data_IF_034112269439
#
_entry.id   IF_034112269439
#
_cell.length_a   1.000
_cell.length_b   1.000
_cell.length_c   1.000
_cell.angle_alpha   90.00
_cell.angle_beta   90.00
_cell.angle_gamma   90.00
#
_symmetry.space_group_name_H-M   'P 1'
#
loop_
_entity.id
_entity.type
_entity.pdbx_description
1 polymer ?
#
# COMPACT_ATOMS: atom_id res chain seq x y z
N UNK A 1 29.47 55.04 9.93
CA UNK A 1 29.36 53.97 11.12
C UNK A 1 28.90 52.63 10.29
N UNK A 2 30.35 51.70 9.98
CA UNK A 2 30.67 50.72 9.22
C UNK A 2 30.83 49.16 9.66
N UNK A 3 29.58 48.67 10.46
CA UNK A 3 29.23 47.51 10.95
C UNK A 3 28.35 46.75 9.76
N UNK A 4 28.45 46.60 8.87
CA UNK A 4 28.28 45.32 8.12
C UNK A 4 28.57 44.78 7.09
N UNK A 5 30.48 44.83 7.34
CA UNK A 5 31.51 43.75 6.39
C UNK A 5 32.19 43.03 7.03
N UNK A 6 31.98 42.90 7.76
CA UNK A 6 32.86 42.02 8.76
C UNK A 6 32.62 40.48 8.88
N UNK A 7 30.74 40.23 8.62
CA UNK A 7 30.61 38.97 8.67
C UNK A 7 30.78 37.81 7.63
N UNK A 8 31.44 38.40 5.97
CA UNK A 8 31.49 37.44 5.28
C UNK A 8 32.77 36.87 4.66
N UNK A 9 33.52 37.75 5.89
CA UNK A 9 35.25 36.85 6.01
C UNK A 9 35.65 35.87 6.78
N UNK A 10 35.00 35.36 7.27
CA UNK A 10 35.29 34.26 8.58
C UNK A 10 34.89 32.85 7.68
N UNK A 11 34.27 33.00 7.08
CA UNK A 11 33.94 31.33 6.06
C UNK A 11 35.13 31.20 5.27
N UNK A 12 35.83 31.88 4.93
CA UNK A 12 36.67 31.40 3.74
C UNK A 12 38.06 30.49 4.19
N UNK A 13 38.82 30.47 5.43
CA UNK A 13 39.80 30.40 5.51
C UNK A 13 40.40 28.77 6.54
N UNK A 14 38.86 28.33 6.52
CA UNK A 14 38.85 26.31 6.91
C UNK A 14 38.87 25.77 5.55
N UNK A 15 39.27 25.94 4.77
CA UNK A 15 39.07 25.08 3.59
C UNK A 15 40.51 25.11 2.55
N UNK A 16 41.89 25.44 3.27
CA UNK A 16 42.95 25.67 2.80
C UNK A 16 44.35 24.70 3.75
N UNK A 17 44.09 23.79 4.04
CA UNK A 17 44.82 22.81 4.73
C UNK A 17 44.47 21.40 5.48
N UNK A 18 44.57 20.94 3.87
CA UNK A 18 44.07 19.03 4.47
C UNK A 18 44.17 18.38 3.20
N UNK A 19 44.94 19.14 1.81
CA UNK A 19 45.56 17.70 1.19
C UNK A 19 46.80 17.22 0.80
N UNK A 20 47.42 16.43 2.05
CA UNK A 20 48.00 16.11 1.39
C UNK A 20 47.95 14.38 1.61
N UNK A 21 48.83 14.09 0.94
CA UNK A 21 48.31 12.49 0.02
C UNK A 21 49.02 11.35 1.05
N UNK A 22 47.50 10.80 0.71
CA UNK A 22 48.30 9.08 1.45
C UNK A 22 47.93 7.81 0.23
N UNK A 23 49.06 8.47 -0.60
CA UNK A 23 49.58 6.96 -1.12
C UNK A 23 49.95 6.06 -1.21
N UNK A 24 48.62 4.83 -0.83
CA UNK A 24 48.96 3.07 -0.01
C UNK A 24 48.35 2.77 -1.11
N UNK A 25 49.14 1.74 -1.89
CA UNK A 25 48.62 0.12 -2.29
C UNK A 25 47.49 0.06 -2.92
N UNK A 26 47.49 -0.47 -4.54
CA UNK A 26 46.35 -0.97 -4.79
C UNK A 26 47.08 -2.72 -4.89
N UNK A 27 45.95 -3.00 -3.73
CA UNK A 27 46.23 -4.66 -3.92
C UNK A 27 44.65 -5.21 -4.34
N UNK A 28 44.50 -5.96 -5.09
CA UNK A 28 42.98 -5.96 -6.09
C UNK A 28 42.34 -7.11 -5.47
N UNK A 29 41.65 -6.70 -4.31
CA UNK A 29 40.64 -7.49 -3.94
C UNK A 29 39.28 -7.49 -4.50
N UNK A 30 38.67 -8.30 -5.24
CA UNK A 30 37.53 -9.05 -5.55
C UNK A 30 36.74 -8.52 -4.51
N UNK A 31 35.71 -7.77 -4.64
CA UNK A 31 34.40 -8.03 -3.70
C UNK A 31 33.07 -8.97 -4.36
N UNK A 32 32.74 -9.72 -3.99
CA UNK A 32 32.09 -11.13 -4.71
C UNK A 32 30.01 -10.62 -4.74
N UNK A 33 30.03 -10.22 -5.85
CA UNK A 33 28.62 -10.21 -5.84
C UNK A 33 27.74 -10.99 -5.44
N UNK A 34 27.76 -11.53 -4.68
CA UNK A 34 26.45 -12.89 -3.74
C UNK A 34 25.91 -12.28 -2.66
N UNK A 35 24.76 -12.02 -2.88
CA UNK A 35 24.15 -11.56 -1.59
C UNK A 35 22.65 -11.36 -2.10
N UNK A 36 22.15 -12.43 -3.34
CA UNK A 36 20.45 -13.06 -3.25
C UNK A 36 20.72 -14.01 -3.59
N UNK A 37 20.69 -14.82 -2.04
CA UNK A 37 20.74 -16.07 -1.70
C UNK A 37 19.36 -16.55 -1.84
N UNK A 38 18.67 -16.98 -3.33
CA UNK A 38 17.39 -17.83 -3.22
C UNK A 38 17.38 -19.37 -1.97
N UNK A 39 16.22 -19.45 -1.85
CA UNK A 39 16.25 -20.03 -0.41
C UNK A 39 16.72 -21.66 -0.83
N UNK A 40 17.48 -22.35 0.07
CA UNK A 40 18.38 -23.33 0.28
C UNK A 40 17.00 -24.72 0.16
N UNK A 41 16.18 -24.65 -0.86
CA UNK A 41 15.28 -25.88 -0.64
C UNK A 41 15.68 -26.97 -1.44
N UNK A 42 16.76 -26.38 -3.02
CA UNK A 42 17.32 -27.26 -4.31
C UNK A 42 18.28 -27.46 -4.37
N UNK A 43 19.56 -27.19 -3.55
CA UNK A 43 20.60 -28.12 -3.09
C UNK A 43 21.47 -29.01 -2.95
N UNK A 44 20.22 -30.36 -1.99
CA UNK A 44 20.46 -31.02 -1.59
C UNK A 44 20.76 -32.12 -2.21
N UNK A 45 19.61 -32.60 -3.74
CA UNK A 45 19.41 -33.10 -4.47
C UNK A 45 19.18 -33.24 -5.84
N UNK A 46 20.20 -33.68 -6.43
CA UNK A 46 20.15 -33.83 -7.67
C UNK A 46 19.48 -32.88 -8.90
N UNK A 47 19.71 -32.37 -9.71
CA UNK A 47 18.93 -31.49 -10.83
C UNK A 47 17.39 -32.45 -11.76
N UNK A 48 17.23 -34.16 -11.56
CA UNK A 48 16.66 -34.21 -11.69
C UNK A 48 14.73 -34.34 -11.33
N UNK A 49 14.96 -33.74 -10.02
CA UNK A 49 14.09 -34.19 -8.91
C UNK A 49 13.13 -32.96 -9.14
N UNK A 50 13.76 -31.72 -9.16
CA UNK A 50 13.10 -30.44 -9.58
C UNK A 50 12.44 -30.24 -10.89
N UNK A 51 13.00 -31.18 -11.90
CA UNK A 51 12.02 -31.31 -12.83
C UNK A 51 10.93 -31.73 -13.26
N UNK A 52 11.17 -32.65 -12.28
CA UNK A 52 9.94 -33.70 -11.93
C UNK A 52 8.59 -32.80 -10.97
N UNK A 53 8.92 -31.93 -10.11
CA UNK A 53 8.04 -31.52 -9.33
C UNK A 53 7.66 -30.04 -10.00
N UNK A 54 8.47 -29.89 -10.75
CA UNK A 54 7.29 -28.69 -11.86
C UNK A 54 6.72 -29.49 -12.92
N UNK A 55 6.89 -30.39 -13.82
CA UNK A 55 6.08 -31.09 -13.97
C UNK A 55 4.31 -31.82 -13.66
N UNK A 56 4.90 -32.13 -12.47
CA UNK A 56 3.25 -32.40 -11.60
C UNK A 56 3.17 -31.05 -11.00
N UNK A 57 3.58 -30.32 -11.17
CA UNK A 57 2.89 -28.56 -10.60
C UNK A 57 2.20 -28.61 -12.51
N UNK A 58 2.41 -28.84 -13.25
CA UNK A 58 2.30 -28.29 -14.37
C UNK A 58 0.60 -29.15 -14.87
N UNK A 59 0.95 -30.50 -14.35
CA UNK A 59 0.10 -31.79 -14.91
C UNK A 59 -1.43 -31.24 -13.75
N UNK A 60 -1.19 -30.68 -12.29
CA UNK A 60 -1.58 -30.22 -11.52
C UNK A 60 -2.96 -29.13 -12.18
N UNK A 61 -2.43 -28.48 -12.88
CA UNK A 61 -2.82 -26.95 -13.42
C UNK A 61 -3.43 -27.42 -15.04
N UNK A 62 -3.55 -28.72 -15.11
CA UNK A 62 -4.21 -29.65 -16.87
C UNK A 62 -5.23 -30.36 -16.73
N UNK A 63 -6.24 -29.42 -15.87
CA UNK A 63 -7.82 -29.43 -15.74
C UNK A 63 -8.66 -28.64 -16.12
N UNK A 64 -8.52 -28.67 -17.72
CA UNK A 64 -9.87 -27.70 -18.94
C UNK A 64 -10.83 -27.91 -17.78
N UNK A 65 -11.47 -26.55 -17.72
CA UNK A 65 -13.46 -26.53 -17.85
C UNK A 65 -13.30 -25.50 -19.44
N UNK A 66 -14.22 -25.73 -19.93
CA UNK A 66 -14.47 -25.23 -21.23
C UNK A 66 -15.42 -24.03 -21.19
N UNK A 67 -15.62 -23.44 -22.28
CA UNK A 67 -16.60 -21.97 -22.24
C UNK A 67 -17.10 -22.48 -23.00
N UNK A 68 -18.55 -21.88 -22.44
CA UNK A 68 -19.56 -21.66 -23.37
C UNK A 68 -21.04 -21.02 -22.02
N UNK A 69 -21.95 -20.19 -22.41
CA UNK A 69 -21.91 -19.11 -22.71
C UNK A 69 -23.00 -17.93 -22.14
N UNK A 70 -22.49 -16.53 -22.15
CA UNK A 70 -23.48 -15.77 -21.40
C UNK A 70 -25.12 -15.96 -21.62
N UNK A 71 -25.42 -15.76 -19.93
CA UNK A 71 -27.29 -15.55 -20.14
C UNK A 71 -27.34 -14.21 -19.92
N UNK A 72 -27.82 -12.98 -20.76
CA UNK A 72 -28.87 -12.04 -20.34
C UNK A 72 -30.17 -11.99 -19.49
N UNK A 73 -29.98 -10.93 -18.45
CA UNK A 73 -31.15 -10.44 -18.03
C UNK A 73 -30.83 -9.60 -16.83
N UNK A 74 -31.12 -8.09 -17.22
CA UNK A 74 -32.00 -7.00 -17.61
C UNK A 74 -33.42 -7.87 -16.32
N UNK A 75 -33.30 -7.48 -15.03
CA UNK A 75 -34.36 -6.06 -14.58
C UNK A 75 -33.96 -6.08 -13.71
N UNK A 76 -33.96 -4.32 -13.28
CA UNK A 76 -34.15 -3.21 -12.39
C UNK A 76 -35.40 -3.25 -11.92
N UNK A 77 -35.30 -3.76 -10.61
CA UNK A 77 -36.59 -3.79 -9.66
C UNK A 77 -36.71 -2.75 -8.69
N UNK A 78 -37.15 -1.57 -9.17
CA UNK A 78 -37.51 -0.40 -8.09
C UNK A 78 -37.68 -0.77 -7.05
N UNK A 79 -36.57 0.20 -6.06
CA UNK A 79 -36.99 0.78 -4.87
C UNK A 79 -38.22 1.47 -4.23
N UNK A 80 -38.95 1.14 -3.88
CA UNK A 80 -40.12 2.14 -3.53
C UNK A 80 -39.95 2.37 -2.26
N UNK A 81 -39.38 3.92 -1.68
CA UNK A 81 -39.71 3.76 -0.13
C UNK A 81 -40.35 3.97 0.50
N UNK A 82 -41.17 3.29 1.13
CA UNK A 82 -42.21 3.46 1.99
C UNK A 82 -41.54 3.41 3.70
N UNK A 83 -41.60 4.40 4.19
CA UNK A 83 -41.72 4.54 5.67
C UNK A 83 -42.72 4.29 6.23
N UNK A 84 -42.41 3.18 7.32
CA UNK A 84 -42.99 3.27 8.64
C UNK A 84 -42.09 2.55 9.77
N UNK A 85 -42.17 2.90 10.97
CA UNK A 85 -41.33 2.81 12.06
C UNK A 85 -41.65 1.84 12.89
N UNK A 86 -41.23 1.07 13.59
CA UNK A 86 -40.85 0.06 15.05
C UNK A 86 -40.57 -1.43 14.38
N UNK A 87 -39.45 -2.01 15.43
CA UNK A 87 -39.53 -2.67 16.00
C UNK A 87 -40.32 -3.99 16.17
N UNK A 88 -40.30 -5.49 16.66
CA UNK A 88 -38.86 -5.97 16.46
C UNK A 88 -39.10 -7.73 16.12
N UNK A 89 -38.05 -8.09 15.25
CA UNK A 89 -37.93 -9.67 15.40
C UNK A 89 -36.23 -10.02 14.97
N UNK A 90 -35.61 -10.60 15.28
CA UNK A 90 -34.77 -11.34 15.12
C UNK A 90 -34.65 -12.33 13.91
N UNK A 91 -34.30 -12.06 12.53
CA UNK A 91 -33.95 -12.92 11.69
C UNK A 91 -33.23 -13.33 11.15
N UNK A 92 -33.16 -14.94 10.99
CA UNK A 92 -32.01 -15.47 10.80
C UNK A 92 -31.09 -15.27 9.80
N UNK A 93 -29.49 -14.84 10.38
CA UNK A 93 -29.34 -14.25 9.28
C UNK A 93 -28.86 -15.42 7.94
N UNK A 94 -29.29 -15.57 7.20
CA UNK A 94 -29.27 -16.36 5.65
C UNK A 94 -27.66 -15.80 5.31
N UNK A 95 -26.19 -16.55 5.58
CA UNK A 95 -24.90 -16.40 5.13
C UNK A 95 -25.35 -16.60 3.77
N UNK A 96 -25.48 -15.04 3.28
CA UNK A 96 -25.14 -14.58 1.86
C UNK A 96 -23.57 -15.01 1.46
N UNK A 97 -22.75 -16.39 0.77
CA UNK A 97 -22.13 -16.55 0.12
C UNK A 97 -21.49 -15.35 -0.69
N UNK A 98 -21.12 -14.18 -0.30
CA UNK A 98 -20.81 -13.02 -1.34
C UNK A 98 -18.97 -13.57 -1.93
N UNK A 99 -19.51 -14.09 -3.62
CA UNK A 99 -18.30 -13.71 -3.75
C UNK A 99 -18.26 -12.54 -4.74
N UNK A 100 -18.23 -11.66 -3.61
CA UNK A 100 -17.81 -10.22 -3.79
C UNK A 100 -16.53 -10.35 -3.58
N UNK A 101 -15.42 -9.98 -4.13
CA UNK A 101 -14.38 -9.88 -3.86
C UNK A 101 -14.14 -8.79 -3.02
N UNK A 102 -13.72 -9.37 -1.79
CA UNK A 102 -13.25 -7.98 -0.46
C UNK A 102 -12.10 -8.30 -0.85
N UNK A 103 -11.38 -6.72 -1.00
CA UNK A 103 -10.58 -5.89 -1.53
C UNK A 103 -9.99 -5.89 -2.55
N UNK A 104 -8.54 -5.72 -3.19
CA UNK A 104 -8.19 -4.77 -4.52
C UNK A 104 -8.44 -6.47 -5.10
N UNK A 105 -8.87 -5.71 -6.52
CA UNK A 105 -8.83 -6.93 -7.71
C UNK A 105 -7.04 -6.46 -8.45
N UNK A 106 -6.67 -7.23 -9.10
CA UNK A 106 -5.33 -7.29 -9.94
C UNK A 106 -5.45 -5.92 -11.22
N UNK A 107 -6.72 -5.67 -11.41
CA UNK A 107 -6.97 -4.50 -12.25
C UNK A 107 -6.60 -2.95 -11.00
N UNK A 108 -7.13 -3.16 -9.68
CA UNK A 108 -6.61 -2.18 -9.19
C UNK A 108 -5.36 -1.93 -8.47
N UNK A 109 -4.50 -3.21 -8.50
CA UNK A 109 -2.94 -3.17 -8.08
C UNK A 109 -2.35 -2.41 -9.40
N UNK A 110 -3.13 -2.68 -10.48
CA UNK A 110 -2.25 -2.37 -11.41
C UNK A 110 -2.39 -0.90 -11.97
N UNK A 111 -3.28 -0.42 -11.04
CA UNK A 111 -3.60 1.46 -10.95
C UNK A 111 -2.75 2.04 -9.83
N UNK A 112 -2.87 1.41 -8.63
CA UNK A 112 -2.07 1.83 -7.43
C UNK A 112 -0.25 1.68 -8.30
N UNK A 113 0.10 0.75 -8.57
CA UNK A 113 1.46 0.68 -9.51
C UNK A 113 1.64 1.60 -10.32
N UNK A 114 0.62 2.32 -11.30
CA UNK A 114 0.85 3.44 -11.91
C UNK A 114 1.50 4.67 -11.29
N UNK A 115 1.14 4.94 -9.93
CA UNK A 115 1.29 5.86 -9.08
C UNK A 115 2.46 5.77 -8.34
N UNK A 116 3.23 4.68 -8.44
CA UNK A 116 4.25 4.35 -7.77
C UNK A 116 4.18 4.37 -5.96
N UNK A 117 5.55 4.10 -5.12
CA UNK A 117 5.67 3.91 -4.02
C UNK A 117 6.06 5.42 -3.70
N UNK A 118 6.61 5.49 -1.97
CA UNK A 118 7.11 6.40 -1.42
C UNK A 118 6.17 7.75 -0.97
N UNK A 119 6.59 9.03 -0.48
CA UNK A 119 5.83 10.29 0.21
C UNK A 119 6.06 11.29 -0.71
N UNK A 120 6.21 11.14 -2.17
CA UNK A 120 6.35 12.17 -3.36
C UNK A 120 5.16 12.72 -3.70
N UNK A 121 4.87 13.98 -4.51
CA UNK A 121 3.55 14.48 -5.06
C UNK A 121 3.30 13.39 -6.09
N UNK A 122 2.20 13.03 -6.29
CA UNK A 122 1.61 12.04 -7.16
C UNK A 122 1.54 10.64 -6.61
N UNK A 123 2.23 10.11 -5.86
CA UNK A 123 2.52 8.76 -5.33
C UNK A 123 1.25 8.24 -4.61
N UNK A 124 0.93 7.11 -4.67
CA UNK A 124 -0.82 6.48 -4.39
C UNK A 124 -0.21 6.48 -2.94
N UNK A 125 1.07 6.61 -2.12
CA UNK A 125 0.35 6.84 -0.54
C UNK A 125 0.17 8.10 -0.15
N UNK A 126 1.18 8.93 -1.07
CA UNK A 126 0.88 11.16 -0.51
C UNK A 126 -0.68 10.83 -1.40
N UNK A 127 -1.91 10.41 -2.48
CA UNK A 127 -3.02 10.55 -2.58
C UNK A 127 -3.97 9.94 -1.59
N UNK A 128 -3.34 8.68 -0.95
CA UNK A 128 -4.04 8.21 -0.10
C UNK A 128 -3.77 8.93 1.42
N UNK A 129 -2.69 9.66 1.40
CA UNK A 129 -2.85 10.86 3.06
C UNK A 129 -3.47 11.44 2.90
N UNK A 130 -3.38 12.24 1.43
CA UNK A 130 -4.50 13.89 0.99
C UNK A 130 -5.81 13.23 1.07
N UNK A 131 -6.41 12.02 0.70
CA UNK A 131 -7.42 11.57 0.59
C UNK A 131 -8.28 11.38 2.00
N UNK A 132 -7.44 10.96 2.80
CA UNK A 132 -7.94 10.83 4.01
C UNK A 132 -7.58 12.17 5.28
N UNK A 133 -7.12 13.16 4.91
CA UNK A 133 -6.69 14.13 5.24
C UNK A 133 -8.04 15.36 5.46
N UNK A 134 -8.42 15.37 3.94
CA UNK A 134 -9.57 15.93 3.48
C UNK A 134 -10.76 15.49 3.97
N UNK A 135 -10.41 14.17 4.01
CA UNK A 135 -12.03 13.20 4.87
C UNK A 135 -11.91 13.81 6.56
N UNK A 136 -10.99 14.48 6.92
CA UNK A 136 -11.05 14.51 8.68
C UNK A 136 -11.71 15.97 8.39
N UNK A 137 -12.80 15.70 9.20
CA UNK A 137 -13.29 17.51 9.59
C UNK A 137 -14.51 17.82 10.96
N UNK A 138 -14.80 19.07 11.29
CA UNK A 138 -14.71 18.99 13.28
C UNK A 138 -14.91 18.22 13.99
N UNK A 139 -13.55 16.99 13.89
CA UNK A 139 -12.90 16.26 14.48
C UNK A 139 -13.39 14.71 14.68
N UNK A 140 -14.13 14.77 13.43
CA UNK A 140 -14.74 12.71 12.67
C UNK A 140 -14.17 13.18 11.75
N UNK A 141 -13.77 11.29 11.18
CA UNK A 141 -13.51 10.96 10.00
C UNK A 141 -14.55 10.50 9.38
N UNK A 142 -14.48 11.01 8.15
CA UNK A 142 -15.53 10.44 7.20
C UNK A 142 -15.09 9.71 5.85
N UNK A 143 -15.54 8.34 6.70
CA UNK A 143 -14.84 6.92 5.67
C UNK A 143 -15.53 7.48 3.89
N UNK A 144 -16.61 7.83 4.46
CA UNK A 144 -17.36 7.58 2.42
C UNK A 144 -16.66 8.69 1.60
N UNK A 145 -16.20 9.93 2.55
CA UNK A 145 -14.76 10.95 1.56
C UNK A 145 -13.76 10.55 0.89
N UNK A 146 -13.19 9.67 2.31
CA UNK A 146 -12.38 9.01 2.12
C UNK A 146 -11.97 8.09 0.92
N UNK A 147 -13.08 7.58 0.72
CA UNK A 147 -12.99 6.50 -0.17
C UNK A 147 -13.52 6.91 -1.91
N UNK A 148 -14.07 8.02 -1.73
CA UNK A 148 -14.67 8.77 -3.10
C UNK A 148 -13.43 9.30 -3.36
N UNK A 149 -12.77 9.99 -2.81
CA UNK A 149 -11.65 10.58 -3.07
C UNK A 149 -10.46 9.48 -3.71
N UNK A 150 -10.41 8.78 -3.16
CA UNK A 150 -9.28 7.87 -3.64
C UNK A 150 -10.21 6.94 -5.33
N UNK A 151 -11.14 6.45 -5.11
CA UNK A 151 -11.40 5.84 -6.14
C UNK A 151 -11.38 7.28 -7.10
N UNK A 152 -11.83 8.45 -7.26
CA UNK A 152 -11.87 9.57 -8.20
C UNK A 152 -10.89 9.66 -8.91
N UNK A 153 -9.37 9.73 -7.59
CA UNK A 153 -7.99 10.32 -8.39
C UNK A 153 -7.12 9.25 -8.53
N UNK A 154 -7.45 7.78 -7.99
CA UNK A 154 -6.64 6.68 -8.47
C UNK A 154 -7.55 5.47 -9.12
N UNK A 155 -8.63 5.79 -9.79
CA UNK A 155 -9.81 5.00 -10.45
C UNK A 155 -9.81 3.34 -9.91
N UNK A 156 -9.25 3.26 -8.76
CA UNK A 156 -9.38 1.77 -8.07
C UNK A 156 -10.66 1.68 -7.53
N UNK A 157 -11.11 0.27 -7.71
CA UNK A 157 -12.42 -0.13 -7.09
C UNK A 157 -12.80 0.65 -5.74
N UNK A 158 -14.50 0.39 -5.47
CA UNK A 158 -14.57 1.19 -4.04
C UNK A 158 -14.00 0.22 -3.10
N UNK A 159 -14.02 -0.76 -3.27
CA UNK A 159 -13.77 -2.17 -2.53
C UNK A 159 -12.83 -2.26 -1.93
N UNK A 160 -11.44 -1.72 -2.91
CA UNK A 160 -10.21 -2.01 -2.93
C UNK A 160 -10.04 -0.41 -2.59
N UNK A 161 -10.36 0.78 -1.91
CA UNK A 161 -10.41 1.73 -1.76
C UNK A 161 -11.12 1.53 -0.25
N UNK A 162 -11.52 0.98 0.34
CA UNK A 162 -12.56 0.45 1.68
C UNK A 162 -11.24 0.01 2.55
N UNK A 163 -10.26 -0.69 1.66
CA UNK A 163 -9.14 -1.47 2.98
C UNK A 163 -7.97 -0.31 3.27
N UNK A 164 -7.69 0.72 2.32
CA UNK A 164 -7.10 2.37 3.11
C UNK A 164 -8.07 2.63 3.44
N UNK A 165 -9.00 3.21 3.42
CA UNK A 165 -9.89 3.85 4.46
C UNK A 165 -9.60 3.43 5.59
N UNK A 166 -9.38 1.81 6.51
CA UNK A 166 -9.44 1.25 7.64
C UNK A 166 -7.62 2.03 8.37
N UNK A 167 -6.82 2.13 7.23
CA UNK A 167 -5.62 2.86 7.59
C UNK A 167 -5.83 4.53 8.42
N UNK A 168 -6.68 4.78 7.50
CA UNK A 168 -7.37 6.68 7.74
C UNK A 168 -7.78 6.52 9.23
N UNK A 169 -8.83 5.47 8.98
CA UNK A 169 -9.69 5.37 10.33
C UNK A 169 -8.78 5.17 11.94
N UNK A 170 -8.35 4.25 11.46
CA UNK A 170 -6.99 3.85 12.61
C UNK A 170 -6.23 5.37 13.04
N UNK A 171 -5.60 5.90 11.74
CA UNK A 171 -5.06 6.98 12.37
C UNK A 171 -5.49 7.90 12.87
N UNK A 172 -6.53 8.13 13.05
CA UNK A 172 -7.36 8.95 13.27
C UNK A 172 -8.05 8.71 14.80
N UNK A 173 -8.11 7.46 15.07
CA UNK A 173 -8.32 6.91 16.30
C UNK A 173 -6.81 6.29 17.37
N UNK A 174 -6.64 6.23 16.48
CA UNK A 174 -5.17 5.99 17.50
C UNK A 174 -3.21 6.34 17.33
N UNK A 175 -3.32 7.19 16.44
CA UNK A 175 -2.13 7.97 16.20
C UNK A 175 -2.31 9.71 15.49
N UNK A 176 -3.42 9.85 16.03
CA UNK A 176 -4.10 11.39 15.85
C UNK A 176 -2.64 12.73 15.76
N UNK A 177 -2.37 12.11 17.11
CA UNK A 177 -0.94 13.34 17.64
C UNK A 177 0.16 13.29 16.43
N UNK A 178 0.63 11.86 16.13
CA UNK A 178 1.33 11.73 15.62
C UNK A 178 1.29 11.84 14.05
N UNK A 179 -0.21 11.39 13.53
CA UNK A 179 -0.66 11.70 12.01
C UNK A 179 -0.92 12.85 11.42
N UNK A 180 -1.41 13.64 12.34
CA UNK A 180 -2.72 14.52 12.23
C UNK A 180 -2.03 15.91 12.69
N UNK A 181 -1.11 15.82 13.78
CA UNK A 181 -0.63 17.16 14.20
C UNK A 181 0.63 16.95 13.97
N UNK A 182 1.41 15.59 13.19
CA UNK A 182 2.67 15.59 12.75
C UNK A 182 3.06 15.63 11.72
N UNK A 183 3.91 14.67 11.02
CA UNK A 183 3.67 14.56 9.63
C UNK A 183 3.40 13.06 9.05
N UNK A 184 2.35 12.77 8.34
CA UNK A 184 1.57 11.31 7.63
C UNK A 184 2.95 11.02 7.40
N UNK A 185 4.17 10.77 7.09
CA UNK A 185 4.83 10.45 6.08
C UNK A 185 5.95 10.46 7.40
N UNK A 186 6.14 10.73 9.05
CA UNK A 186 6.81 10.66 9.55
C UNK A 186 7.30 9.49 10.40
N UNK A 187 8.45 8.93 11.17
CA UNK A 187 8.34 7.24 11.13
C UNK A 187 8.17 7.78 12.61
N UNK A 188 7.23 8.60 13.34
CA UNK A 188 6.40 8.39 14.21
C UNK A 188 4.91 7.82 13.84
N UNK A 189 4.44 8.39 12.70
CA UNK A 189 2.84 8.08 12.46
C UNK A 189 2.91 6.63 11.72
N UNK A 190 4.25 6.08 10.87
CA UNK A 190 4.26 5.34 10.14
C UNK A 190 4.26 4.26 11.52
N UNK A 191 5.07 4.17 12.01
CA UNK A 191 5.29 3.45 13.36
C UNK A 191 3.77 3.21 13.95
N UNK A 192 3.41 4.16 14.23
CA UNK A 192 1.81 4.08 14.96
C UNK A 192 0.93 3.49 14.29
N UNK A 193 0.66 3.66 13.19
CA UNK A 193 -0.31 3.22 11.71
C UNK A 193 -0.25 1.91 11.61
N UNK A 194 1.26 1.46 12.11
CA UNK A 194 1.45 0.49 11.53
C UNK A 194 0.52 -1.25 11.10
N UNK A 195 0.00 -0.94 12.57
CA UNK A 195 -1.34 -1.79 12.28
C UNK A 195 -2.46 -1.92 11.55
N UNK A 196 -2.80 -0.38 10.98
CA UNK A 196 -3.77 -0.03 10.34
C UNK A 196 -3.32 -0.57 9.02
N UNK A 197 -1.83 -0.34 8.63
CA UNK A 197 -1.37 -0.53 7.22
C UNK A 197 -1.47 -1.93 7.24
N UNK A 198 -1.40 -2.77 7.72
CA UNK A 198 -0.96 -4.25 7.90
C UNK A 198 -2.81 -4.72 7.82
N UNK A 199 -3.42 -4.39 8.57
CA UNK A 199 -4.99 -4.74 8.62
C UNK A 199 -5.42 -4.36 6.39
N UNK A 200 -4.75 -3.05 6.43
CA UNK A 200 -5.07 -2.81 5.00
C UNK A 200 -4.45 -3.77 3.90
N UNK A 201 -3.26 -4.37 4.30
CA UNK A 201 -2.77 -5.16 3.43
C UNK A 201 -3.63 -6.22 3.38
N UNK A 202 -3.87 -6.90 4.83
CA UNK A 202 -4.89 -8.34 4.59
C UNK A 202 -5.85 -7.79 3.57
N UNK A 203 -6.70 -6.65 4.09
CA UNK A 203 -7.72 -6.22 3.06
C UNK A 203 -7.37 -6.31 1.98
N UNK A 204 -6.66 -5.85 1.50
CA UNK A 204 -6.45 -5.45 -0.27
C UNK A 204 -6.26 -6.66 -0.96
N UNK A 205 -5.76 -7.98 -0.31
CA UNK A 205 -5.26 -9.69 -1.25
C UNK A 205 -4.02 -9.32 -1.33
N UNK A 206 -3.49 -8.36 -1.08
CA UNK A 206 -1.49 -8.25 -1.05
C UNK A 206 -1.28 -9.31 0.59
N UNK A 207 -1.19 -10.18 0.35
CA UNK A 207 -0.41 -11.35 0.90
C UNK A 207 0.74 -10.65 0.46
N UNK A 208 1.87 -10.32 1.90
CA UNK A 208 3.36 -9.99 1.79
C UNK A 208 4.39 -11.41 1.52
#
# INVERSE_FOLDING_TARGET
PPDVAIAMRTFAVLFAAGFAAITLAAEEAEVPVEAFAADDACAAQGSAECELSLRQLRAAAGQKEEVAPAQKSAAVAKHDHAKAKAEPAVRPVVAVKANATVGCTAADEAKMAMYGPGNGDGTFPKISSECGRSAYSWFSFHADSMSSCLVSRTGISASCAACFVKVGQYGVDHCKLQCLFGSWCSRSCLGCSQVGADEAQICAGVAT
#
